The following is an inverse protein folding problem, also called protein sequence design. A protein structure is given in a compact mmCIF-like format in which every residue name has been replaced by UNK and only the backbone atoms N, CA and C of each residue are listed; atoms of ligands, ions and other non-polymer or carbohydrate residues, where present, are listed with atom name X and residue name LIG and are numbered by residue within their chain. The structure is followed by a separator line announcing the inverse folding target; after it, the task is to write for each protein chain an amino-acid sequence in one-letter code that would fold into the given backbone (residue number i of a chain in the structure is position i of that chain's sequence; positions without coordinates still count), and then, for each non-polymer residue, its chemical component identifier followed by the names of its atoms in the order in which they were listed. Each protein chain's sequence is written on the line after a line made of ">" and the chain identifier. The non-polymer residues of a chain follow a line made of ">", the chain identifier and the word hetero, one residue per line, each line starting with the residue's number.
data_IF_304952285423
#
_entry.id   IF_304952285423
#
_cell.length_a   1.000
_cell.length_b   1.000
_cell.length_c   1.000
_cell.angle_alpha   90.00
_cell.angle_beta   90.00
_cell.angle_gamma   90.00
#
_symmetry.space_group_name_H-M   'P 1'
#
loop_
_entity.id
_entity.type
_entity.pdbx_description
1 polymer ?
#
# COMPACT_ATOMS: atom_id res chain seq x y z
N UNK A 1 -15.29 -5.74 -6.98
CA UNK A 1 -13.86 -5.26 -7.39
C UNK A 1 -13.59 -6.11 -8.60
N UNK A 2 -12.91 -5.20 -9.90
CA UNK A 2 -13.14 -5.40 -11.11
C UNK A 2 -13.94 -6.25 -11.55
N UNK A 3 -15.55 -5.99 -11.80
CA UNK A 3 -16.63 -6.57 -11.95
C UNK A 3 -16.60 -7.63 -11.12
N UNK A 4 -15.94 -7.86 -10.08
CA UNK A 4 -16.54 -9.35 -9.90
C UNK A 4 -16.81 -8.87 -8.09
N UNK A 5 -17.84 -9.59 -7.80
CA UNK A 5 -18.45 -9.26 -6.09
C UNK A 5 -17.74 -10.23 -5.16
N UNK A 6 -17.75 -9.22 -4.06
CA UNK A 6 -16.75 -9.63 -3.04
C UNK A 6 -17.31 -11.17 -2.53
N UNK A 7 -18.54 -10.64 -2.47
CA UNK A 7 -19.98 -11.73 -1.57
C UNK A 7 -20.14 -12.73 -2.57
N UNK A 8 -19.60 -12.79 -4.09
CA UNK A 8 -20.63 -14.16 -4.59
C UNK A 8 -19.21 -15.06 -5.59
N UNK A 9 -18.42 -13.73 -5.79
CA UNK A 9 -17.35 -14.48 -6.08
C UNK A 9 -15.71 -13.92 -5.34
N UNK A 10 -15.67 -14.41 -4.50
CA UNK A 10 -14.69 -13.61 -3.23
C UNK A 10 -13.12 -14.25 -3.75
N UNK A 11 -13.01 -15.63 -4.35
CA UNK A 11 -11.86 -15.51 -5.12
C UNK A 11 -11.44 -14.72 -6.30
N UNK A 12 -12.27 -14.64 -6.65
CA UNK A 12 -11.60 -14.13 -7.90
C UNK A 12 -11.19 -12.43 -7.46
N UNK A 13 -12.30 -11.78 -6.81
CA UNK A 13 -12.01 -10.50 -6.45
C UNK A 13 -10.69 -10.34 -5.19
N UNK A 14 -10.68 -11.21 -4.88
CA UNK A 14 -8.86 -11.28 -4.31
C UNK A 14 -7.89 -11.83 -5.11
N UNK A 15 -7.88 -12.41 -6.03
CA UNK A 15 -6.48 -12.71 -6.87
C UNK A 15 -6.58 -11.12 -7.66
N UNK A 16 -7.51 -10.16 -7.78
CA UNK A 16 -7.41 -9.19 -8.06
C UNK A 16 -6.66 -7.61 -7.46
N UNK A 17 -6.93 -8.22 -6.00
CA UNK A 17 -6.59 -7.43 -4.87
C UNK A 17 -5.50 -7.42 -4.25
N UNK A 18 -4.72 -6.58 -3.79
CA UNK A 18 -3.59 -7.11 -2.80
C UNK A 18 -4.08 -6.02 -1.33
N UNK A 19 -3.54 -6.50 -0.15
CA UNK A 19 -4.06 -6.07 0.76
C UNK A 19 -3.09 -6.29 1.42
N UNK A 20 -2.29 -4.62 2.48
CA UNK A 20 -0.68 -4.38 2.99
C UNK A 20 -1.16 -4.44 4.17
N UNK A 21 -1.28 -4.92 5.80
CA UNK A 21 -1.48 -3.95 6.85
C UNK A 21 -0.57 -3.53 7.38
N UNK A 22 -0.66 -2.80 8.62
CA UNK A 22 0.21 -1.84 8.86
C UNK A 22 1.42 -2.62 9.54
N UNK A 23 1.19 -3.72 10.22
CA UNK A 23 2.21 -4.85 10.65
C UNK A 23 2.34 -5.74 9.77
N UNK A 24 2.24 -6.42 9.15
CA UNK A 24 2.34 -7.87 8.10
C UNK A 24 2.76 -8.59 8.77
N UNK A 25 2.10 -9.89 9.03
CA UNK A 25 2.99 -10.96 9.54
C UNK A 25 3.58 -11.80 8.66
N UNK A 26 4.86 -11.79 8.59
CA UNK A 26 5.73 -12.50 7.34
C UNK A 26 6.32 -13.69 7.79
N UNK A 27 6.51 -14.70 7.28
CA UNK A 27 7.00 -16.05 7.02
C UNK A 27 8.32 -16.13 8.05
N UNK A 28 8.58 -15.98 9.04
CA UNK A 28 10.03 -15.19 9.57
C UNK A 28 11.01 -16.28 9.50
N UNK A 29 10.78 -17.53 9.73
CA UNK A 29 11.59 -18.96 9.24
C UNK A 29 12.17 -19.48 7.34
N UNK A 30 11.45 -18.15 6.61
CA UNK A 30 11.94 -18.58 5.28
C UNK A 30 12.75 -17.07 5.05
N UNK A 31 13.66 -17.40 3.99
CA UNK A 31 14.06 -16.69 3.28
C UNK A 31 13.21 -15.68 2.49
N UNK A 32 13.73 -14.20 1.90
CA UNK A 32 12.75 -13.13 1.66
C UNK A 32 12.76 -13.91 0.35
N UNK A 33 13.60 -14.80 -0.44
CA UNK A 33 13.35 -15.36 -1.79
C UNK A 33 12.50 -16.27 -1.85
N UNK A 34 12.17 -17.01 -1.13
CA UNK A 34 11.50 -18.11 -0.57
C UNK A 34 10.29 -17.46 -0.37
N UNK A 35 9.83 -16.50 0.57
CA UNK A 35 8.56 -16.06 1.16
C UNK A 35 7.95 -15.21 -0.27
N UNK A 36 8.84 -14.77 -1.55
CA UNK A 36 7.96 -13.94 -3.01
C UNK A 36 7.59 -15.31 -3.73
N UNK A 37 8.63 -16.43 -3.53
CA UNK A 37 8.27 -17.52 -4.34
C UNK A 37 6.78 -18.04 -4.07
N UNK A 38 6.49 -18.19 -2.68
CA UNK A 38 5.87 -18.89 -2.19
C UNK A 38 4.10 -17.90 -2.41
N UNK A 39 4.77 -16.18 -1.94
CA UNK A 39 2.97 -15.54 -2.68
C UNK A 39 3.06 -15.83 -4.31
N UNK A 40 4.22 -15.72 -4.73
CA UNK A 40 3.44 -15.96 -6.57
C UNK A 40 3.21 -17.29 -6.98
N UNK A 41 3.69 -18.19 -6.30
CA UNK A 41 2.59 -19.41 -6.41
C UNK A 41 1.53 -20.04 -6.05
N UNK A 42 1.43 -19.47 -4.93
CA UNK A 42 -0.51 -19.16 -4.56
C UNK A 42 -1.03 -18.21 -5.80
N UNK A 43 -0.60 -17.18 -6.42
CA UNK A 43 -1.41 -16.48 -7.25
C UNK A 43 -1.36 -17.14 -8.57
N UNK A 44 -0.89 -18.06 -9.19
CA UNK A 44 -0.30 -18.60 -10.03
C UNK A 44 0.38 -18.18 -11.27
N UNK A 45 1.62 -17.06 -10.51
CA UNK A 45 2.82 -16.02 -11.30
C UNK A 45 3.42 -17.39 -11.82
N UNK A 46 3.86 -17.14 -13.40
CA UNK A 46 4.62 -17.84 -14.07
C UNK A 46 6.60 -17.82 -13.13
N UNK A 47 7.10 -18.62 -13.72
CA UNK A 47 8.42 -18.81 -13.24
C UNK A 47 9.20 -17.21 -13.71
N UNK A 48 9.25 -16.99 -15.39
CA UNK A 48 9.61 -16.07 -15.54
C UNK A 48 8.96 -14.57 -15.22
N UNK A 49 7.62 -14.75 -15.19
CA UNK A 49 7.10 -13.11 -14.85
C UNK A 49 7.54 -12.79 -13.06
N UNK A 50 7.56 -14.07 -12.50
CA UNK A 50 8.20 -14.33 -10.99
C UNK A 50 9.24 -13.21 -10.92
N UNK A 51 10.77 -13.92 -11.31
CA UNK A 51 12.01 -13.48 -11.54
C UNK A 51 11.97 -11.86 -12.25
N UNK A 52 11.76 -11.37 -13.15
CA UNK A 52 11.16 -10.61 -13.34
C UNK A 52 10.53 -9.67 -12.83
N UNK A 53 9.84 -9.67 -11.90
CA UNK A 53 8.80 -8.81 -11.56
C UNK A 53 9.78 -8.63 -9.27
N UNK A 54 10.26 -10.08 -9.04
CA UNK A 54 11.00 -9.87 -7.52
C UNK A 54 12.60 -8.94 -8.31
N UNK A 55 12.84 -9.00 -9.09
CA UNK A 55 14.42 -8.31 -9.46
C UNK A 55 14.00 -6.77 -9.67
N UNK A 56 12.99 -6.39 -10.27
CA UNK A 56 12.19 -5.30 -10.61
C UNK A 56 12.61 -4.56 -9.08
N UNK A 57 11.40 -4.92 -8.21
CA UNK A 57 10.70 -4.18 -7.28
C UNK A 57 11.79 -4.58 -5.70
N UNK A 58 12.82 -5.35 -6.13
CA UNK A 58 14.27 -5.79 -5.13
C UNK A 58 15.08 -5.21 -5.39
N UNK A 59 15.53 -4.37 -6.65
CA UNK A 59 16.64 -3.71 -7.17
C UNK A 59 15.68 -2.42 -6.61
N UNK A 60 14.79 -1.93 -6.91
CA UNK A 60 14.21 -0.58 -6.17
C UNK A 60 13.91 -0.29 -4.97
N UNK A 61 13.57 -1.05 -4.21
CA UNK A 61 14.01 -1.06 -2.82
C UNK A 61 15.24 -1.14 -2.13
N UNK A 62 16.17 -1.48 -3.11
CA UNK A 62 17.63 -2.16 -2.52
C UNK A 62 17.38 -3.50 -1.31
N UNK A 63 16.71 -4.18 -1.73
CA UNK A 63 17.01 -5.19 -0.67
C UNK A 63 17.35 -6.49 -1.63
N UNK A 64 17.71 -6.25 -2.49
CA UNK A 64 18.37 -7.83 -3.51
C UNK A 64 19.36 -8.38 -2.82
N UNK A 65 20.31 -7.67 -2.03
CA UNK A 65 21.52 -8.45 -1.59
C UNK A 65 20.92 -9.50 -0.26
N UNK A 66 19.78 -9.01 0.51
CA UNK A 66 19.13 -9.33 1.84
C UNK A 66 18.41 -10.61 0.98
N UNK A 67 17.79 -10.80 0.48
CA UNK A 67 16.27 -12.38 -0.16
C UNK A 67 16.85 -13.37 0.06
N UNK A 68 18.07 -13.30 0.11
CA UNK A 68 18.83 -15.01 0.40
C UNK A 68 18.89 -15.37 1.92
N UNK A 69 18.87 -14.17 3.04
CA UNK A 69 18.82 -14.12 4.18
C UNK A 69 17.50 -14.82 4.96
N UNK A 70 17.11 -15.48 5.89
CA UNK A 70 15.89 -15.85 7.25
C UNK A 70 15.59 -14.21 7.01
N UNK A 71 13.92 -14.01 7.14
CA UNK A 71 13.62 -12.73 7.60
C UNK A 71 13.03 -12.44 8.81
N UNK A 72 13.28 -13.39 9.49
CA UNK A 72 13.61 -13.09 11.27
C UNK A 72 14.39 -11.96 11.82
N UNK A 73 15.63 -11.90 10.55
CA UNK A 73 17.03 -11.55 10.64
C UNK A 73 16.85 -9.85 9.98
N UNK A 74 16.29 -9.45 9.43
CA UNK A 74 15.21 -8.43 8.88
C UNK A 74 15.36 -7.14 10.07
N UNK A 75 15.50 -6.17 9.50
CA UNK A 75 15.22 -4.63 10.15
C UNK A 75 13.26 -4.69 9.87
N UNK A 76 12.67 -3.85 10.73
CA UNK A 76 11.33 -3.46 10.23
C UNK A 76 11.25 -3.19 9.30
N UNK A 77 12.33 -1.86 8.66
CA UNK A 77 11.72 -1.44 6.95
C UNK A 77 12.33 -2.43 6.65
N UNK A 78 13.20 -3.17 6.31
CA UNK A 78 13.16 -4.73 5.38
C UNK A 78 12.06 -5.46 5.47
N UNK A 79 11.37 -5.63 6.19
CA UNK A 79 10.37 -6.57 6.40
C UNK A 79 9.09 -5.53 6.23
N UNK A 80 8.82 -4.11 6.11
CA UNK A 80 7.86 -3.02 5.57
C UNK A 80 8.40 -3.56 3.55
N UNK A 81 9.57 -3.58 3.33
CA UNK A 81 10.18 -3.13 2.05
C UNK A 81 9.75 -4.59 1.26
N UNK A 82 9.91 -5.90 1.97
CA UNK A 82 9.30 -6.99 1.26
C UNK A 82 7.89 -7.26 1.56
N UNK A 83 7.31 -6.99 2.35
CA UNK A 83 5.72 -6.78 2.39
C UNK A 83 5.22 -6.15 1.40
N UNK A 84 5.96 -4.66 0.97
CA UNK A 84 5.12 -4.14 -0.34
C UNK A 84 5.70 -4.98 -1.39
N UNK A 85 6.95 -5.42 -1.48
CA UNK A 85 6.94 -6.33 -3.07
C UNK A 85 6.23 -7.49 -2.81
N UNK A 86 5.79 -8.06 -1.92
CA UNK A 86 4.73 -9.24 -2.21
C UNK A 86 3.28 -8.75 -2.71
N UNK A 87 3.21 -7.45 -2.04
CA UNK A 87 2.04 -7.06 -3.16
C UNK A 87 1.75 -6.88 -4.45
N UNK A 88 2.97 -6.09 -4.82
CA UNK A 88 3.43 -5.67 -6.24
C UNK A 88 3.71 -6.22 -7.03
N UNK A 89 4.18 -7.49 -6.69
CA UNK A 89 4.50 -8.48 -7.39
C UNK A 89 3.33 -9.25 -8.20
N UNK A 90 2.02 -9.30 -7.84
CA UNK A 90 0.80 -9.72 -8.49
C UNK A 90 0.40 -8.57 -8.87
N UNK A 91 0.80 -7.67 -9.48
CA UNK A 91 0.44 -6.74 -10.32
C UNK A 91 -1.54 -6.05 -9.85
N UNK A 92 -1.38 -6.03 -8.61
CA UNK A 92 -3.05 -6.18 -8.37
C UNK A 92 -3.85 -4.79 -9.28
N UNK A 93 -5.12 -5.24 -9.62
CA UNK A 93 -6.09 -4.06 -9.85
C UNK A 93 -6.62 -3.23 -8.78
N UNK A 94 -6.71 -3.47 -7.86
CA UNK A 94 -6.58 -2.62 -6.18
C UNK A 94 -5.24 -3.17 -5.44
N UNK A 95 -5.15 -2.17 -5.01
CA UNK A 95 -3.61 -2.49 -3.72
C UNK A 95 -4.60 -1.11 -2.94
N UNK A 96 -4.84 -1.99 -1.91
CA UNK A 96 -5.12 -1.98 -0.62
C UNK A 96 -4.06 -1.90 0.62
N UNK A 97 -3.33 -0.71 1.21
CA UNK A 97 -2.33 -0.40 2.02
C UNK A 97 -2.58 0.16 3.11
N UNK A 98 -2.34 -0.29 4.48
CA UNK A 98 -2.47 0.62 5.80
C UNK A 98 -1.36 0.82 6.27
N UNK A 99 -1.26 2.52 6.23
CA UNK A 99 -0.04 3.15 6.74
C UNK A 99 1.56 3.05 5.89
N UNK A 100 1.48 2.99 4.53
CA UNK A 100 2.27 2.45 3.80
C UNK A 100 3.53 2.75 4.08
N UNK A 101 4.07 3.83 4.61
CA UNK A 101 4.73 4.37 4.52
C UNK A 101 5.87 4.48 5.78
N UNK A 102 5.02 3.83 6.80
CA UNK A 102 5.20 3.51 8.19
C UNK A 102 6.54 3.01 8.85
N UNK A 103 7.54 3.21 8.96
CA UNK A 103 8.82 2.24 8.65
C UNK A 103 9.91 2.24 7.52
N UNK A 104 9.56 3.02 6.54
CA UNK A 104 10.38 3.44 5.31
C UNK A 104 11.31 4.37 5.38
N UNK A 105 12.51 4.33 5.35
CA UNK A 105 13.51 5.15 4.89
C UNK A 105 12.59 6.17 3.90
N UNK A 106 13.83 7.33 3.38
CA UNK A 106 12.60 8.18 2.52
C UNK A 106 13.05 7.66 1.31
N UNK A 107 14.20 7.48 0.89
CA UNK A 107 14.59 6.46 -0.31
C UNK A 107 13.52 5.68 -0.67
N UNK A 108 12.57 4.98 -0.06
CA UNK A 108 11.54 3.63 -0.19
C UNK A 108 10.41 4.01 -0.60
N UNK A 109 10.19 5.53 0.40
CA UNK A 109 9.24 5.97 0.63
C UNK A 109 9.14 6.74 -0.80
N UNK A 110 10.00 7.31 -1.08
CA UNK A 110 10.11 8.02 -2.94
C UNK A 110 9.85 6.61 -3.98
N UNK A 111 10.41 5.61 -4.04
CA UNK A 111 10.35 4.07 -4.64
C UNK A 111 8.67 3.79 -4.46
N UNK A 112 8.12 3.88 -3.24
CA UNK A 112 6.79 3.43 -3.41
C UNK A 112 5.74 4.59 -3.87
N UNK A 113 5.95 5.86 -3.48
CA UNK A 113 4.75 6.56 -4.34
C UNK A 113 5.34 5.99 -6.22
N UNK A 114 6.38 6.39 -6.75
CA UNK A 114 6.32 6.06 -8.01
C UNK A 114 5.89 4.35 -8.46
N UNK A 115 5.78 3.43 -7.48
CA UNK A 115 4.99 2.48 -8.03
C UNK A 115 3.41 2.56 -7.49
N UNK A 116 2.86 3.51 -6.52
CA UNK A 116 1.97 3.67 -6.72
C UNK A 116 0.97 4.25 -8.04
N UNK A 117 1.94 5.65 -8.21
CA UNK A 117 1.27 6.05 -9.59
C UNK A 117 1.24 5.46 -10.76
N UNK A 118 2.38 4.12 -11.17
CA UNK A 118 2.65 3.46 -12.26
C UNK A 118 1.44 2.61 -12.00
N UNK A 119 1.06 1.92 -10.98
CA UNK A 119 -0.57 1.27 -10.64
C UNK A 119 -1.62 2.22 -11.41
N UNK A 120 -2.21 3.23 -11.12
CA UNK A 120 -2.89 4.10 -11.23
C UNK A 120 -3.20 4.51 -12.71
N UNK A 121 -1.52 4.90 -13.36
CA UNK A 121 -1.58 4.86 -14.86
C UNK A 121 -2.14 3.90 -15.28
N UNK A 122 -1.79 2.60 -15.24
CA UNK A 122 -2.16 1.37 -15.76
C UNK A 122 -3.43 1.21 -15.54
N UNK A 123 -4.31 2.02 -15.28
CA UNK A 123 -5.83 1.50 -14.94
C UNK A 123 -6.02 0.86 -13.75
N UNK A 124 -4.80 0.50 -12.67
CA UNK A 124 -5.33 0.09 -11.17
C UNK A 124 -6.28 1.14 -10.64
N UNK A 125 -6.57 0.47 -9.35
CA UNK A 125 -7.06 1.52 -8.63
C UNK A 125 -5.71 1.37 -7.05
N UNK A 126 -5.47 2.44 -5.96
CA UNK A 126 -4.74 2.25 -4.80
C UNK A 126 -5.78 3.24 -3.97
N UNK A 127 -5.64 2.41 -3.02
CA UNK A 127 -6.31 2.89 -1.47
C UNK A 127 -5.95 2.34 -0.47
N UNK A 128 -5.12 4.05 0.30
CA UNK A 128 -4.52 3.84 1.63
C UNK A 128 -4.93 4.79 2.58
N UNK A 129 -4.75 3.89 3.92
CA UNK A 129 -4.80 5.04 4.88
C UNK A 129 -3.46 5.85 5.44
N UNK A 130 -3.91 6.77 6.03
CA UNK A 130 -2.21 7.48 6.41
C UNK A 130 -2.91 8.78 7.31
N UNK A 131 -2.15 9.39 8.67
CA UNK A 131 -2.17 10.06 9.17
C UNK A 131 -1.36 11.18 8.54
N UNK A 132 0.02 10.71 7.73
CA UNK A 132 0.70 11.57 7.38
C UNK A 132 -0.09 12.95 5.92
N UNK A 133 -0.73 13.57 6.33
CA UNK A 133 -1.62 14.21 5.43
C UNK A 133 -0.93 14.87 4.49
N UNK A 134 -0.07 15.49 4.51
CA UNK A 134 1.00 15.92 3.57
C UNK A 134 1.23 14.95 2.24
N UNK A 135 1.21 13.53 2.14
CA UNK A 135 1.28 12.43 1.57
C UNK A 135 -0.27 12.19 0.88
N UNK A 136 -1.08 12.05 1.94
CA UNK A 136 -2.14 12.21 1.15
C UNK A 136 -2.36 13.19 -0.07
N UNK A 137 -2.26 14.88 0.77
CA UNK A 137 -2.47 16.10 -0.36
C UNK A 137 -1.67 15.86 -1.34
N UNK A 138 -0.60 15.64 -1.62
CA UNK A 138 0.21 15.31 -2.62
C UNK A 138 0.10 13.91 -3.62
N UNK A 139 -0.38 13.15 -2.93
CA UNK A 139 -0.35 11.61 -3.43
C UNK A 139 -2.03 11.22 -4.44
N UNK A 140 -2.96 11.63 -3.84
CA UNK A 140 -4.53 10.92 -3.71
C UNK A 140 -4.90 12.30 -4.71
N UNK A 141 -5.75 11.62 -5.48
CA UNK A 141 -6.84 12.21 -6.37
C UNK A 141 -8.14 12.10 -6.09
N UNK A 142 -8.34 11.44 -4.58
CA UNK A 142 -9.31 11.46 -3.80
C UNK A 142 -9.32 11.33 -2.18
N UNK A 143 -9.36 11.87 -1.82
CA UNK A 143 -9.31 11.72 -0.10
C UNK A 143 -10.66 11.41 0.10
N UNK A 144 -10.87 10.85 1.48
CA UNK A 144 -12.17 10.80 2.40
C UNK A 144 -11.18 10.50 4.12
N UNK A 145 -11.88 11.12 5.05
CA UNK A 145 -11.97 12.68 6.16
C UNK A 145 -12.76 11.14 7.24
N UNK A 146 -11.43 10.49 7.77
CA UNK A 146 -12.62 9.31 9.13
C UNK A 146 -12.25 10.42 10.37
N UNK A 147 -13.59 10.51 11.41
CA UNK A 147 -13.63 10.96 12.68
C UNK A 147 -14.60 10.10 13.87
N UNK A 148 -13.90 9.54 14.74
CA UNK A 148 -14.75 9.04 15.47
C UNK A 148 -15.54 7.73 14.74
N UNK A 149 -14.70 6.77 13.86
CA UNK A 149 -15.76 5.91 13.31
C UNK A 149 -16.73 6.52 12.08
N UNK A 150 -16.95 7.98 12.35
CA UNK A 150 -17.49 8.31 10.80
C UNK A 150 -16.61 9.29 9.87
N UNK A 151 -17.02 9.30 8.67
CA UNK A 151 -16.93 9.80 7.26
C UNK A 151 -17.43 11.16 7.56
N UNK A 152 -16.29 12.27 7.27
CA UNK A 152 -16.70 13.54 7.61
C UNK A 152 -16.37 14.03 6.49
N UNK A 153 -15.83 13.82 5.81
CA UNK A 153 -15.73 14.83 4.82
C UNK A 153 -14.93 13.72 3.53
N UNK A 154 -15.80 13.82 2.30
CA UNK A 154 -15.09 13.21 1.54
C UNK A 154 -15.14 13.89 -0.10
N UNK A 155 -14.13 13.90 -1.40
CA UNK A 155 -14.04 14.64 -2.50
C UNK A 155 -13.01 14.30 -3.10
N UNK A 156 -12.62 14.88 -4.47
CA UNK A 156 -11.38 15.55 -5.02
C UNK A 156 -10.04 15.40 -3.93
N UNK A 157 -9.44 15.41 -3.86
CA UNK A 157 -7.85 16.38 -3.02
C UNK A 157 -8.24 17.93 -2.89
N UNK A 158 -7.99 18.73 -4.50
CA UNK A 158 -8.63 19.81 -4.50
C UNK A 158 -9.90 20.61 -4.45
N UNK A 159 -10.90 19.71 -4.34
CA UNK A 159 -12.46 20.06 -3.67
C UNK A 159 -12.47 20.37 -2.13
N UNK A 160 -11.53 19.19 -1.06
CA UNK A 160 -11.62 18.99 0.05
C UNK A 160 -10.67 19.60 0.46
N UNK A 161 -9.37 20.01 -0.10
CA UNK A 161 -8.09 21.32 0.71
C UNK A 161 -9.29 22.69 0.43
N UNK A 162 -9.63 22.93 -1.16
CA UNK A 162 -10.16 24.66 -1.56
C UNK A 162 -8.68 25.07 -1.68
N UNK A 163 -9.15 26.54 -0.94
CA UNK A 163 -7.88 27.41 -1.00
C UNK A 163 -6.73 27.64 0.10
N UNK A 164 -7.33 25.85 1.24
CA UNK A 164 -6.32 25.78 2.27
C UNK A 164 -5.73 24.47 1.85
N UNK A 165 -4.89 24.34 3.06
CA UNK A 165 -4.33 22.90 3.19
C UNK A 165 -5.15 21.62 4.07
N UNK A 166 -4.54 20.37 3.38
CA UNK A 166 -4.96 19.43 4.13
C UNK A 166 -5.21 19.86 5.54
N UNK A 167 -3.94 19.89 6.14
CA UNK A 167 -4.14 19.91 7.72
C UNK A 167 -4.67 21.14 8.44
N UNK A 168 -5.06 22.32 7.66
CA UNK A 168 -5.93 23.08 8.34
C UNK A 168 -7.46 22.44 8.23
N UNK A 169 -8.23 21.95 7.05
CA UNK A 169 -8.94 21.39 7.20
C UNK A 169 -9.15 20.19 8.18
N UNK A 170 -8.35 19.85 8.20
CA UNK A 170 -8.32 18.25 9.31
C UNK A 170 -8.26 18.76 10.86
N UNK A 171 -7.49 20.64 11.57
CA UNK A 171 -7.60 20.81 12.63
C UNK A 171 -9.14 21.50 12.35
N UNK A 172 -9.60 22.21 11.47
CA UNK A 172 -10.92 22.52 11.80
C UNK A 172 -12.03 21.89 12.25
N UNK A 173 -12.15 20.69 11.25
CA UNK A 173 -12.85 19.32 11.52
C UNK A 173 -12.83 18.81 13.29
N UNK A 174 -11.16 18.79 13.40
CA UNK A 174 -10.90 18.20 15.16
C UNK A 174 -11.54 19.08 15.85
N UNK A 175 -11.76 20.48 15.93
CA UNK A 175 -12.27 21.59 16.65
C UNK A 175 -13.57 21.66 16.58
N UNK A 176 -14.33 21.63 15.52
CA UNK A 176 -16.04 21.41 15.25
C UNK A 176 -16.33 20.23 16.24
N UNK A 177 -15.70 18.97 16.23
CA UNK A 177 -16.12 17.89 17.38
C UNK A 177 -15.82 17.68 18.66
N UNK A 178 -15.63 19.10 19.29
CA UNK A 178 -15.35 19.42 20.87
C UNK A 178 -16.33 19.84 21.41
N UNK A 179 -17.52 20.55 20.67
CA UNK A 179 -18.51 21.47 20.94
C UNK A 179 -19.36 20.79 21.57
N UNK A 180 -19.90 19.64 21.41
CA UNK A 180 -20.86 18.66 21.56
C UNK A 180 -20.60 17.31 22.36
N UNK A 181 -19.49 17.57 23.19
CA UNK A 181 -19.27 16.73 24.32
C UNK A 181 -19.67 17.26 26.23
#
# INVERSE_FOLDING_TARGET
>A
IDGHSVKDEPVAAKQVTAFLPDNPDLYEFLTGIKYLAFIADIYGISKDVREERIRKYADAFELTGALGSPIGGYSHGMKQKLAVISALIRAPRLLILDEPFVGLDPQAAFVLKGFLREICAAGGAVFFSTHVLEVAEKLCDRIAIIKGGRLVKMGTTASAVGDESLEQVFLELAQEGGAHA
#
